data_IF_075711121734
#
_entry.id   IF_075711121734
#
_cell.length_a   1.000
_cell.length_b   1.000
_cell.length_c   1.000
_cell.angle_alpha   90.00
_cell.angle_beta   90.00
_cell.angle_gamma   90.00
#
_symmetry.space_group_name_H-M   'P 1'
#
loop_
_entity.id
_entity.type
_entity.pdbx_description
1 polymer ?
#
# COMPACT_ATOMS: atom_id res chain seq x y z
N UNK A 1 11.00 7.03 -15.29
CA UNK A 1 10.54 5.59 -14.68
C UNK A 1 10.78 4.44 -14.81
N UNK A 2 10.98 4.27 -13.28
CA UNK A 2 11.76 2.72 -12.69
C UNK A 2 10.50 2.18 -12.72
N UNK A 3 10.79 0.59 -13.49
CA UNK A 3 10.32 -0.23 -13.61
C UNK A 3 10.30 -1.31 -12.48
N UNK A 4 9.70 -2.16 -11.90
CA UNK A 4 10.14 -3.21 -10.66
C UNK A 4 9.44 -4.51 -10.92
N UNK A 5 10.20 -5.61 -11.52
CA UNK A 5 9.66 -6.75 -11.48
C UNK A 5 9.48 -7.32 -10.38
N UNK A 6 9.59 -6.91 -9.20
CA UNK A 6 9.39 -7.55 -7.48
C UNK A 6 9.11 -6.66 -6.77
N UNK A 7 8.46 -6.41 -5.33
CA UNK A 7 8.33 -5.88 -4.43
C UNK A 7 9.73 -6.04 -3.66
N UNK A 8 10.65 -4.71 -3.05
CA UNK A 8 11.53 -5.13 -2.09
C UNK A 8 11.19 -4.40 -0.59
N UNK A 9 9.86 -4.75 -0.23
CA UNK A 9 9.74 -5.05 0.99
C UNK A 9 9.26 -6.15 1.64
N UNK A 10 8.96 -6.38 2.65
CA UNK A 10 8.49 -7.40 3.02
C UNK A 10 6.74 -7.86 3.01
N UNK A 11 6.47 -8.73 2.09
CA UNK A 11 4.86 -8.71 2.72
C UNK A 11 4.38 -9.37 3.59
N UNK A 12 5.26 -10.24 4.59
CA UNK A 12 4.79 -10.08 5.96
C UNK A 12 4.57 -8.94 6.94
N UNK A 13 5.35 -7.98 6.33
CA UNK A 13 5.51 -6.79 7.43
C UNK A 13 4.42 -5.71 6.58
N UNK A 14 4.82 -5.69 5.66
CA UNK A 14 3.67 -5.46 5.65
C UNK A 14 1.76 -5.58 6.05
N UNK A 15 1.69 -6.93 6.50
CA UNK A 15 0.75 -7.17 6.40
C UNK A 15 0.19 -7.52 7.50
N UNK A 16 1.64 -7.61 8.35
CA UNK A 16 1.61 -7.64 10.23
C UNK A 16 1.14 -5.46 10.57
N UNK A 17 1.50 -4.95 9.36
CA UNK A 17 0.97 -3.58 10.00
C UNK A 17 0.00 -2.86 9.68
N UNK A 18 -0.34 -3.36 8.49
CA UNK A 18 -1.33 -3.22 7.94
C UNK A 18 -3.04 -4.02 8.15
N UNK A 19 -2.48 -4.99 9.12
CA UNK A 19 -3.59 -5.98 8.80
C UNK A 19 -5.27 -5.62 8.74
N UNK A 20 -5.13 -6.37 6.86
CA UNK A 20 -6.22 -6.14 6.73
C UNK A 20 -7.13 -7.57 6.45
N UNK A 21 -8.38 -6.93 6.56
CA UNK A 21 -9.46 -8.70 6.97
C UNK A 21 -10.34 -8.30 5.94
N UNK A 22 -11.33 -9.38 5.83
CA UNK A 22 -12.41 -9.68 4.50
C UNK A 22 -13.11 -8.50 4.35
N UNK A 23 -13.59 -7.54 5.34
CA UNK A 23 -14.54 -6.30 5.13
C UNK A 23 -13.69 -5.13 4.43
N UNK A 24 -12.31 -5.21 4.20
CA UNK A 24 -11.42 -3.86 4.13
C UNK A 24 -11.33 -3.91 2.72
N UNK A 25 -11.47 -2.43 2.40
CA UNK A 25 -11.40 -2.00 1.11
C UNK A 25 -9.91 -1.66 1.18
N UNK A 26 -9.05 -1.75 0.66
CA UNK A 26 -7.69 -1.24 0.15
C UNK A 26 -7.18 -0.23 -0.79
N UNK A 27 -6.66 0.91 -0.72
CA UNK A 27 -5.78 1.57 -1.87
C UNK A 27 -4.28 1.57 -1.63
N UNK A 28 -4.16 0.29 -2.58
CA UNK A 28 -2.16 0.08 -2.84
C UNK A 28 -1.67 1.10 -3.99
N UNK A 29 -0.46 1.14 -3.83
CA UNK A 29 0.03 1.66 -4.35
C UNK A 29 0.88 0.19 -5.07
N UNK A 30 0.89 0.10 -6.49
CA UNK A 30 0.72 -0.87 -7.25
C UNK A 30 2.21 -1.50 -7.82
N UNK A 31 3.06 -0.52 -8.06
CA UNK A 31 4.51 -1.27 -8.26
C UNK A 31 4.51 -2.55 -9.03
N UNK A 32 5.06 -3.45 -8.91
CA UNK A 32 5.08 -4.96 -9.49
C UNK A 32 3.56 -5.57 -9.44
N UNK A 33 3.07 -4.72 -8.42
CA UNK A 33 1.51 -5.99 -8.05
C UNK A 33 1.72 -7.00 -7.03
N UNK A 34 2.85 -7.01 -6.33
CA UNK A 34 2.96 -8.20 -5.25
C UNK A 34 2.36 -7.91 -4.19
N UNK A 35 2.07 -6.67 -3.51
CA UNK A 35 1.66 -6.27 -2.20
C UNK A 35 0.26 -6.21 -2.31
N UNK A 36 -0.42 -5.96 -3.50
CA UNK A 36 -1.76 -5.30 -4.11
C UNK A 36 -1.97 -7.07 -4.28
N UNK A 37 -1.61 -8.04 -4.89
CA UNK A 37 -2.19 -9.54 -4.52
C UNK A 37 -2.23 -10.31 -3.09
N UNK A 38 -0.86 -10.04 -2.56
CA UNK A 38 -1.10 -10.39 -0.93
C UNK A 38 -2.17 -9.82 -0.41
N UNK A 39 -2.58 -8.43 -0.41
CA UNK A 39 -3.85 -8.17 0.36
C UNK A 39 -4.94 -8.35 -0.24
N UNK A 40 -5.22 -8.60 -1.68
CA UNK A 40 -6.31 -9.47 -2.11
C UNK A 40 -7.11 -11.02 -1.85
N UNK A 41 -5.46 -11.39 -0.89
CA UNK A 41 -5.96 -12.51 0.01
C UNK A 41 -7.06 -12.84 1.02
N UNK A 42 -6.81 -11.38 1.78
CA UNK A 42 -7.07 -11.06 3.22
C UNK A 42 -8.35 -9.69 2.83
N UNK A 43 -8.12 -9.11 1.92
CA UNK A 43 -9.19 -7.60 1.61
C UNK A 43 -10.34 -8.01 0.91
N UNK A 44 -11.58 -7.50 0.72
CA UNK A 44 -13.22 -7.29 0.01
C UNK A 44 -12.70 -6.97 -1.13
N UNK A 45 -11.65 -5.87 -0.95
CA UNK A 45 -11.59 -5.26 -2.62
C UNK A 45 -10.12 -4.60 -2.48
N UNK A 46 -9.26 -4.66 -3.34
CA UNK A 46 -8.33 -3.61 -3.95
C UNK A 46 -8.22 -3.20 -5.23
N UNK A 47 -7.80 -1.43 -4.85
CA UNK A 47 -7.43 -0.91 -5.75
C UNK A 47 -5.75 -0.38 -5.99
N UNK A 48 -5.46 -1.10 -6.87
CA UNK A 48 -4.23 -1.01 -6.93
C UNK A 48 -3.95 0.36 -8.37
N UNK A 49 -2.96 1.37 -7.93
CA UNK A 49 -2.83 2.32 -8.64
C UNK A 49 -1.03 2.60 -9.15
N UNK A 50 -0.81 3.01 -9.99
CA UNK A 50 0.24 3.12 -10.56
C UNK A 50 0.38 4.80 -11.39
N UNK A 51 1.84 5.23 -11.21
CA UNK A 51 1.72 6.74 -12.78
C UNK A 51 2.58 5.99 -13.43
N UNK A 52 2.72 5.18 -13.49
CA UNK A 52 3.76 4.46 -14.54
C UNK A 52 2.84 3.21 -15.47
N UNK A 53 2.32 3.87 -16.57
CA UNK A 53 1.78 2.75 -17.26
C UNK A 53 2.12 1.33 -17.47
N UNK A 54 3.28 1.14 -17.50
CA UNK A 54 4.04 -0.03 -17.59
C UNK A 54 4.00 -1.07 -16.14
N UNK A 55 3.72 -0.57 -15.63
CA UNK A 55 3.70 -1.16 -13.75
C UNK A 55 2.50 -1.41 -14.11
N UNK A 56 1.26 -0.97 -14.06
CA UNK A 56 -0.33 -1.03 -14.24
C UNK A 56 -0.46 -2.04 -15.01
N UNK A 57 0.45 -2.19 -16.32
CA UNK A 57 0.28 -3.49 -17.81
C UNK A 57 0.60 -4.39 -16.80
N UNK A 58 2.09 -4.15 -16.20
CA UNK A 58 2.99 -5.67 -16.14
C UNK A 58 1.48 -6.26 -14.72
N UNK A 59 1.50 -5.72 -13.81
CA UNK A 59 0.45 -6.21 -12.75
C UNK A 59 -1.13 -6.86 -13.60
N UNK A 60 -1.54 -6.32 -14.58
CA UNK A 60 -2.37 -7.04 -15.62
C UNK A 60 -2.27 -8.00 -15.64
N UNK A 61 -1.27 -8.24 -16.70
CA UNK A 61 -0.68 -9.65 -17.17
C UNK A 61 -0.30 -10.56 -16.36
N UNK A 62 -0.12 -10.21 -15.03
CA UNK A 62 0.03 -11.15 -13.81
C UNK A 62 -1.57 -11.58 -13.08
N UNK A 63 -2.24 -10.49 -12.95
CA UNK A 63 -3.60 -10.86 -12.63
C UNK A 63 -4.19 -11.78 -13.89
N UNK A 64 -4.04 -12.05 -15.24
CA UNK A 64 -4.50 -12.67 -16.39
C UNK A 64 -3.51 -14.09 -16.13
N UNK A 65 -2.36 -14.23 -15.72
CA UNK A 65 -1.78 -15.44 -15.76
C UNK A 65 -2.32 -16.23 -14.75
N UNK A 66 -2.50 -15.89 -13.20
CA UNK A 66 -3.00 -16.22 -12.44
C UNK A 66 -4.35 -16.53 -12.94
N UNK A 67 -5.79 -15.94 -13.23
CA UNK A 67 -6.86 -16.18 -13.83
C UNK A 67 -6.80 -17.42 -14.73
N UNK A 68 -5.85 -17.38 -15.24
CA UNK A 68 -5.67 -18.52 -16.43
C UNK A 68 -5.19 -20.01 -15.58
N UNK A 69 -4.53 -19.79 -14.36
CA UNK A 69 -4.01 -21.27 -13.68
C UNK A 69 -2.68 -21.33 -13.56
N UNK A 70 -2.04 -20.11 -14.68
CA UNK A 70 -0.66 -20.12 -14.97
C UNK A 70 0.41 -19.22 -13.42
N UNK A 71 0.20 -20.26 -12.59
CA UNK A 71 0.87 -19.68 -11.74
C UNK A 71 2.51 -18.98 -11.40
N UNK A 72 2.90 -20.33 -12.10
CA UNK A 72 4.46 -19.87 -12.76
C UNK A 72 4.43 -18.65 -13.49
N UNK A 73 4.06 -18.25 -14.09
CA UNK A 73 3.91 -16.99 -14.82
C UNK A 73 3.37 -15.57 -13.68
N UNK A 74 2.17 -15.81 -13.39
CA UNK A 74 2.05 -15.12 -11.81
C UNK A 74 3.17 -14.87 -10.95
N UNK A 75 3.99 -15.69 -10.84
CA UNK A 75 5.24 -15.47 -10.08
C UNK A 75 6.39 -15.06 -10.90
N UNK A 76 6.53 -15.09 -11.79
CA UNK A 76 7.52 -14.68 -12.42
C UNK A 76 7.52 -13.13 -12.43
N UNK A 77 9.17 -12.95 -11.91
CA UNK A 77 9.65 -11.46 -12.39
C UNK A 77 10.89 -11.57 -13.14
N UNK A 78 10.88 -10.19 -13.52
CA UNK A 78 11.78 -9.78 -14.67
C UNK A 78 12.94 -9.88 -13.29
N UNK A 79 14.19 -10.65 -13.35
CA UNK A 79 15.22 -9.96 -11.92
C UNK A 79 15.94 -8.27 -12.64
N UNK A 80 15.78 -7.76 -11.57
CA UNK A 80 16.76 -6.70 -12.08
C UNK A 80 17.86 -6.58 -11.65
N UNK A 81 18.43 -7.10 -9.77
CA UNK A 81 18.91 -7.36 -9.38
C UNK A 81 19.58 -8.78 -8.58
N UNK A 82 21.15 -9.42 -8.28
CA UNK A 82 21.56 -10.22 -8.08
C UNK A 82 21.78 -10.68 -6.31
N UNK A 83 21.52 -8.99 -6.09
CA UNK A 83 21.46 -9.13 -4.54
C UNK A 83 20.38 -8.79 -3.55
N UNK A 84 19.20 -9.83 -4.30
CA UNK A 84 18.09 -9.72 -3.48
C UNK A 84 17.49 -10.99 -3.44
N UNK A 85 17.98 -12.26 -3.99
CA UNK A 85 17.95 -13.74 -3.89
C UNK A 85 16.73 -13.86 -3.04
N UNK A 86 17.54 -13.96 -1.57
CA UNK A 86 16.98 -14.45 -0.29
C UNK A 86 15.15 -13.41 -0.67
N UNK A 87 14.73 -12.42 -0.46
CA UNK A 87 13.78 -11.75 -0.52
C UNK A 87 12.85 -12.16 -1.92
N UNK A 88 13.23 -12.23 -3.16
CA UNK A 88 12.65 -13.17 -4.11
C UNK A 88 12.50 -14.00 -3.96
N UNK A 89 13.33 -15.21 -3.41
CA UNK A 89 12.80 -16.83 -3.08
C UNK A 89 11.78 -16.64 -2.07
N UNK A 90 11.54 -16.05 -1.15
CA UNK A 90 10.35 -16.03 0.15
C UNK A 90 9.14 -15.39 -0.64
N UNK A 91 9.28 -14.68 -1.46
CA UNK A 91 8.21 -13.68 -2.22
C UNK A 91 7.25 -14.62 -3.35
N UNK A 92 8.36 -15.27 -4.07
CA UNK A 92 7.88 -16.59 -4.77
C UNK A 92 7.25 -17.32 -4.45
N UNK A 93 7.81 -17.65 -3.39
CA UNK A 93 7.61 -18.88 -2.10
C UNK A 93 6.12 -18.71 -1.79
N UNK A 94 6.38 -17.40 -0.99
CA UNK A 94 4.41 -17.03 -0.45
C UNK A 94 3.63 -16.90 -1.56
N UNK A 95 3.84 -15.80 -2.64
CA UNK A 95 2.81 -15.72 -3.58
C UNK A 95 1.99 -17.46 -4.95
N UNK A 96 3.72 -18.49 -4.95
CA UNK A 96 3.36 -19.59 -5.34
C UNK A 96 2.15 -20.33 -4.40
N UNK A 97 2.65 -20.46 -3.03
CA UNK A 97 1.80 -20.87 -1.82
C UNK A 97 0.46 -20.37 -1.40
N UNK A 98 0.29 -19.50 -1.59
CA UNK A 98 -0.99 -18.30 -2.10
C UNK A 98 -2.11 -18.29 -2.86
N UNK A 99 -1.36 -18.56 -3.78
CA UNK A 99 -1.80 -18.51 -5.57
C UNK A 99 -3.41 -19.11 -5.47
N UNK A 100 -3.97 -19.95 -4.99
CA UNK A 100 -5.51 -20.48 -4.88
C UNK A 100 -6.19 -19.33 -4.36
N UNK A 101 -5.92 -18.91 -3.20
CA UNK A 101 -6.42 -17.98 -2.41
C UNK A 101 -6.76 -16.62 -3.06
N UNK A 102 -5.12 -16.14 -3.66
CA UNK A 102 -5.19 -14.70 -4.20
C UNK A 102 -6.25 -15.04 -5.40
N UNK A 103 -6.41 -16.20 -6.17
CA UNK A 103 -6.97 -16.56 -7.61
C UNK A 103 -8.85 -16.21 -7.05
N UNK A 104 -8.75 -17.04 -6.12
CA UNK A 104 -10.73 -17.04 -5.83
C UNK A 104 -11.25 -15.40 -5.46
N UNK A 105 -9.94 -14.26 -5.34
CA UNK A 105 -10.44 -13.15 -4.75
C UNK A 105 -9.89 -12.24 -6.32
N UNK A 106 -9.57 -12.97 -7.62
CA UNK A 106 -8.91 -12.24 -8.41
C UNK A 106 -10.17 -11.33 -9.36
N UNK A 107 -11.20 -11.46 -8.97
CA UNK A 107 -12.18 -10.37 -9.48
C UNK A 107 -11.97 -9.08 -8.60
N UNK A 108 -11.68 -9.24 -7.49
CA UNK A 108 -11.68 -8.30 -6.54
C UNK A 108 -11.04 -6.97 -6.51
N UNK A 109 -9.59 -7.28 -7.44
CA UNK A 109 -8.85 -6.18 -7.82
C UNK A 109 -8.97 -5.49 -9.02
N UNK A 110 -8.68 -4.08 -9.03
CA UNK A 110 -8.85 -2.97 -9.88
C UNK A 110 -7.58 -2.46 -10.22
N UNK A 111 -7.02 -2.35 -11.25
CA UNK A 111 -5.78 -1.37 -11.78
C UNK A 111 -5.73 -0.53 -12.36
N UNK A 112 -5.43 0.68 -11.88
CA UNK A 112 -5.81 2.24 -12.43
C UNK A 112 -4.31 2.81 -12.66
N UNK A 113 -3.89 3.53 -13.77
CA UNK A 113 -3.18 4.52 -14.21
C UNK A 113 -3.40 5.87 -13.63
N UNK A 114 -2.59 6.08 -12.34
CA UNK A 114 -2.77 7.03 -11.74
C UNK A 114 -2.05 7.93 -10.75
N UNK A 115 -1.74 9.23 -10.55
CA UNK A 115 -0.95 9.78 -9.62
C UNK A 115 -1.70 9.47 -8.15
N UNK A 116 -1.33 9.08 -7.14
CA UNK A 116 -1.49 9.30 -6.06
C UNK A 116 -2.10 10.40 -5.09
N UNK A 117 -1.20 11.47 -6.12
CA UNK A 117 -1.29 13.10 -5.37
C UNK A 117 -2.76 13.22 -5.92
N UNK A 118 -3.41 12.89 -7.44
CA UNK A 118 -4.11 13.48 -8.07
C UNK A 118 -4.97 12.27 -8.50
N UNK A 119 -5.66 11.58 -7.53
CA UNK A 119 -6.71 10.58 -8.21
C UNK A 119 -7.81 10.58 -8.47
N UNK A 120 -8.46 10.40 -9.62
CA UNK A 120 -9.80 10.50 -10.00
C UNK A 120 -10.62 10.21 -9.08
N UNK A 121 -11.39 11.24 -9.63
CA UNK A 121 -12.99 11.04 -8.27
C UNK A 121 -13.67 9.99 -8.15
N UNK A 122 -13.66 9.03 -9.00
CA UNK A 122 -14.57 7.66 -8.41
C UNK A 122 -13.32 6.74 -7.23
N UNK A 123 -11.87 7.08 -7.71
CA UNK A 123 -11.60 6.66 -6.97
C UNK A 123 -11.28 7.59 -4.96
N UNK A 124 -11.10 8.51 -5.70
CA UNK A 124 -10.94 9.27 -4.07
C UNK A 124 -12.12 9.05 -3.66
N UNK A 125 -13.20 9.20 -3.88
CA UNK A 125 -14.37 8.90 -2.87
C UNK A 125 -14.34 7.58 -2.54
N UNK A 126 -13.56 6.99 -3.14
CA UNK A 126 -13.90 5.77 -2.57
C UNK A 126 -14.09 5.22 -1.01
N UNK A 127 -14.45 4.83 -0.13
CA UNK A 127 -14.46 4.74 1.37
C UNK A 127 -13.59 3.23 1.90
N UNK A 128 -12.08 3.69 1.69
CA UNK A 128 -10.79 2.95 1.83
C UNK A 128 -10.80 3.11 3.35
N UNK A 129 -10.43 1.68 3.93
CA UNK A 129 -9.61 1.44 5.54
C UNK A 129 -8.74 1.17 5.51
N UNK A 130 -8.07 0.97 4.53
CA UNK A 130 -6.36 0.52 4.69
C UNK A 130 -5.94 1.30 3.32
N UNK A 131 -4.66 1.74 3.47
CA UNK A 131 -3.69 2.65 2.65
C UNK A 131 -2.27 1.59 2.39
N UNK A 132 -2.20 1.28 1.49
CA UNK A 132 -0.54 0.59 1.40
C UNK A 132 0.07 1.85 0.53
N UNK A 133 1.24 2.52 0.65
CA UNK A 133 1.83 3.62 0.48
C UNK A 133 3.08 3.21 -0.62
N UNK A 134 3.44 1.98 -0.03
CA UNK A 134 5.38 1.87 -0.19
C UNK A 134 5.90 2.61 0.24
N UNK A 135 7.04 3.01 -0.14
CA UNK A 135 7.89 3.90 -0.09
C UNK A 135 7.53 5.15 -1.02
N UNK A 136 6.40 5.93 -1.42
CA UNK A 136 6.07 6.60 -2.35
C UNK A 136 6.38 7.96 -1.96
N UNK A 137 6.28 8.14 -0.35
CA UNK A 137 6.46 9.59 0.43
C UNK A 137 7.60 9.84 0.06
N UNK A 138 9.01 9.62 0.10
CA UNK A 138 10.22 9.60 -0.41
C UNK A 138 10.71 10.31 -1.90
N UNK A 139 9.89 9.55 -2.61
CA UNK A 139 9.52 10.24 -4.03
C UNK A 139 8.78 11.65 -4.27
N UNK A 140 7.85 11.52 -3.30
CA UNK A 140 6.95 12.37 -3.53
C UNK A 140 6.39 13.20 -2.23
N UNK A 141 7.66 14.32 -1.94
CA UNK A 141 7.64 15.34 -0.41
C UNK A 141 6.05 15.42 0.02
N UNK A 142 5.78 15.50 1.08
CA UNK A 142 4.18 15.76 1.75
C UNK A 142 3.95 17.17 1.27
N UNK A 143 4.76 17.77 0.82
CA UNK A 143 4.32 19.51 0.17
C UNK A 143 3.77 19.21 -1.03
N UNK A 144 4.06 18.49 -2.04
CA UNK A 144 4.07 17.73 -3.28
C UNK A 144 2.55 17.76 -3.27
N UNK A 145 2.34 16.46 -1.99
CA UNK A 145 0.98 15.86 -1.70
C UNK A 145 -0.28 16.82 -1.35
N UNK A 146 0.73 18.14 -0.63
CA UNK A 146 -0.57 19.11 0.19
C UNK A 146 -0.60 20.17 -1.00
N UNK A 147 -0.14 20.26 -2.02
CA UNK A 147 -0.62 21.54 -3.10
C UNK A 147 -1.99 21.28 -3.82
N UNK A 148 -2.69 22.38 -3.61
CA UNK A 148 -4.43 22.53 -3.98
C UNK A 148 -4.52 22.02 -5.88
N UNK A 149 -3.35 21.60 -6.61
CA UNK A 149 -3.28 21.39 -7.64
C UNK A 149 -2.91 20.01 -7.82
N UNK A 150 -2.33 19.50 -6.54
CA UNK A 150 -1.82 18.04 -6.90
C UNK A 150 -2.61 17.19 -6.16
N UNK A 151 -3.02 17.43 -4.80
CA UNK A 151 -2.92 17.02 -3.79
C UNK A 151 -4.49 16.68 -3.35
N UNK A 152 -5.74 17.50 -4.11
CA UNK A 152 -7.11 16.64 -3.71
C UNK A 152 -7.45 15.70 -3.56
N UNK A 153 -7.12 14.77 -4.73
CA UNK A 153 -7.42 12.95 -4.72
C UNK A 153 -7.28 12.24 -3.79
N UNK A 154 -5.59 12.01 -2.66
CA UNK A 154 -5.68 11.60 -2.08
C UNK A 154 -5.77 11.88 -0.35
N UNK A 155 -6.29 13.38 -0.47
CA UNK A 155 -6.32 13.95 0.90
C UNK A 155 -7.93 13.92 0.75
N UNK A 156 -8.74 14.04 -0.06
CA UNK A 156 -10.27 13.60 0.65
C UNK A 156 -10.33 11.90 0.78
N UNK A 157 -9.75 11.27 0.54
CA UNK A 157 -9.29 9.66 0.26
C UNK A 157 -9.22 9.50 2.14
N UNK A 158 -7.78 9.94 2.67
CA UNK A 158 -7.73 10.05 3.71
C UNK A 158 -8.79 10.32 4.98
N UNK A 159 -9.39 11.40 4.46
CA UNK A 159 -10.14 12.91 4.91
C UNK A 159 -11.51 11.55 5.12
N UNK A 160 -12.06 10.87 4.17
CA UNK A 160 -13.05 9.72 3.75
C UNK A 160 -12.94 8.78 4.63
N UNK A 161 -11.89 8.46 5.60
CA UNK A 161 -11.41 7.28 5.90
C UNK A 161 -12.15 7.01 7.52
N UNK A 162 -12.80 5.99 8.32
CA UNK A 162 -13.44 6.05 9.23
C UNK A 162 -12.53 5.66 10.10
N UNK A 163 -12.80 5.86 11.47
CA UNK A 163 -11.95 5.82 12.64
C UNK A 163 -11.87 3.60 12.73
N UNK A 164 -10.45 3.54 12.93
CA UNK A 164 -9.95 2.13 12.53
C UNK A 164 -9.17 1.89 11.49
N UNK A 165 -9.54 2.90 10.72
CA UNK A 165 -8.88 2.75 9.49
C UNK A 165 -6.98 2.65 9.48
N UNK A 166 -6.28 1.97 8.85
CA UNK A 166 -4.58 1.71 8.57
C UNK A 166 -3.97 2.16 7.80
N UNK A 167 -2.59 2.90 8.04
CA UNK A 167 -1.86 3.53 6.58
C UNK A 167 -0.77 2.65 6.91
N UNK A 168 0.16 2.11 5.93
CA UNK A 168 0.88 1.42 6.02
C UNK A 168 2.10 2.47 5.43
N UNK A 169 3.17 3.29 5.35
CA UNK A 169 4.20 3.56 4.76
C UNK A 169 5.80 3.39 5.19
N UNK A 170 6.47 2.98 3.73
CA UNK A 170 7.83 2.76 3.98
C UNK A 170 8.89 3.69 3.75
N UNK A 171 9.83 3.86 4.15
CA UNK A 171 10.55 5.24 4.35
C UNK A 171 12.38 4.37 4.72
N UNK A 172 13.48 5.23 4.42
CA UNK A 172 14.58 4.95 4.81
C UNK A 172 15.39 5.45 5.95
N UNK A 173 14.62 6.02 6.59
CA UNK A 173 14.89 6.78 8.09
C UNK A 173 13.40 6.58 8.47
N UNK A 174 13.84 7.35 9.99
CA UNK A 174 12.70 7.58 10.84
C UNK A 174 12.09 8.33 10.96
N UNK A 175 11.83 9.11 9.56
CA UNK A 175 11.53 10.33 9.44
C UNK A 175 9.90 9.74 8.98
N UNK A 176 9.38 10.31 9.99
CA UNK A 176 7.65 9.85 10.34
C UNK A 176 6.91 10.76 9.40
N UNK A 177 6.28 10.47 8.37
CA UNK A 177 5.88 11.19 7.68
C UNK A 177 4.47 11.72 8.65
N UNK A 178 4.27 13.04 8.72
CA UNK A 178 3.57 13.98 9.39
C UNK A 178 1.84 14.67 8.82
N UNK A 179 2.16 14.26 7.41
CA UNK A 179 0.72 14.46 7.05
C UNK A 179 -0.78 14.14 7.57
N UNK A 180 -0.18 12.45 7.64
CA UNK A 180 -1.37 12.13 8.37
C UNK A 180 -2.14 12.54 9.66
N UNK A 181 -1.26 13.48 10.71
CA UNK A 181 -2.34 13.77 11.54
C UNK A 181 -2.85 14.45 11.12
N UNK A 182 -3.00 15.24 9.75
CA UNK A 182 -3.96 16.43 10.01
C UNK A 182 -5.80 15.66 9.57
N UNK A 183 -5.29 14.13 9.35
CA UNK A 183 -6.64 13.58 8.82
C UNK A 183 -7.52 12.40 10.32
N UNK A 184 -6.12 12.80 10.97
CA UNK A 184 -6.74 12.58 12.43
C UNK A 184 -6.30 10.91 12.84
N UNK A 185 -5.35 10.10 11.95
CA UNK A 185 -4.49 9.46 12.21
C UNK A 185 -3.37 9.81 13.10
N UNK A 186 -2.80 8.81 13.88
CA UNK A 186 -1.62 8.83 14.98
C UNK A 186 -0.73 7.43 14.57
N UNK A 187 0.31 7.67 14.98
CA UNK A 187 1.50 6.88 14.94
C UNK A 187 1.22 5.67 15.63
N UNK A 188 1.23 4.14 15.28
CA UNK A 188 1.24 3.20 16.19
C UNK A 188 2.26 2.66 16.25
N UNK A 189 2.94 2.80 16.95
CA UNK A 189 4.57 2.43 17.10
C UNK A 189 4.39 0.62 17.56
N UNK A 190 3.37 0.41 17.98
CA UNK A 190 3.61 -1.33 18.40
C UNK A 190 3.05 -1.75 16.65
N UNK A 191 2.42 -1.80 15.96
CA UNK A 191 2.18 -2.09 14.93
C UNK A 191 3.71 -1.76 13.45
N UNK A 192 3.93 -0.63 13.88
CA UNK A 192 5.35 -0.45 13.34
C UNK A 192 6.69 -1.29 13.48
N UNK A 193 6.79 -1.12 15.12
CA UNK A 193 7.51 -2.33 15.51
C UNK A 193 7.72 -3.63 15.22
N UNK A 194 6.38 -4.37 15.30
CA UNK A 194 6.09 -5.75 14.67
C UNK A 194 6.13 -5.94 12.80
N UNK A 195 5.79 -4.73 12.38
CA UNK A 195 6.06 -4.58 11.17
C UNK A 195 7.83 -4.97 10.84
N UNK A 196 8.41 -4.07 11.37
CA UNK A 196 9.87 -4.34 11.71
C UNK A 196 10.64 -5.20 11.76
N UNK A 197 10.13 -5.92 12.56
CA UNK A 197 10.57 -7.50 12.57
C UNK A 197 10.80 -8.58 11.35
N UNK A 198 10.48 -7.83 10.06
CA UNK A 198 10.35 -8.54 8.79
C UNK A 198 11.04 -7.64 8.12
N UNK A 199 11.43 -6.45 8.26
CA UNK A 199 11.92 -5.59 7.33
C UNK A 199 13.37 -5.40 7.08
N UNK A 200 13.94 -5.83 6.11
CA UNK A 200 15.80 -5.59 6.28
C UNK A 200 16.03 -4.33 5.72
N UNK A 201 15.18 -3.94 4.83
CA UNK A 201 15.79 -2.31 4.36
C UNK A 201 14.90 -1.12 4.81
N UNK A 202 13.60 -1.12 4.98
CA UNK A 202 12.70 -0.03 5.16
C UNK A 202 11.99 -0.38 6.45
N UNK A 203 12.27 1.31 7.01
CA UNK A 203 11.45 1.53 8.00
C UNK A 203 9.85 1.62 7.69
N UNK A 204 9.28 0.50 8.41
CA UNK A 204 7.52 0.50 8.08
C UNK A 204 7.35 1.53 9.02
N UNK A 205 6.47 2.54 9.00
CA UNK A 205 5.50 3.33 9.62
C UNK A 205 4.17 3.14 9.32
N UNK A 206 3.01 2.84 10.43
CA UNK A 206 2.13 1.92 10.65
C UNK A 206 1.41 3.64 11.40
N UNK A 207 0.26 3.97 10.84
CA UNK A 207 -0.83 5.16 11.46
C UNK A 207 -1.94 4.21 11.31
N UNK A 208 -3.26 5.13 12.42
CA UNK A 208 -4.14 4.20 12.53
C UNK A 208 -5.36 5.81 13.12
N UNK A 209 -6.19 5.86 12.30
CA UNK A 209 -7.19 6.48 12.23
C UNK A 209 -7.81 6.68 13.55
N UNK A 210 -7.75 7.67 14.61
CA UNK A 210 -8.74 7.89 15.87
C UNK A 210 -9.37 9.35 15.86
N UNK A 211 -10.38 9.15 15.51
CA UNK A 211 -11.18 11.19 15.38
C UNK A 211 -10.98 11.72 16.64
N UNK A 212 -11.15 10.86 17.78
CA UNK A 212 -11.07 11.09 19.47
C UNK A 212 -9.78 11.91 19.78
N UNK A 213 -8.55 11.41 19.40
CA UNK A 213 -7.63 12.15 19.73
C UNK A 213 -7.54 13.75 19.08
N UNK A 214 -8.16 13.82 17.77
CA UNK A 214 -8.19 15.00 17.66
C UNK A 214 -8.22 15.93 18.33
N UNK A 215 -9.50 15.49 19.30
CA UNK A 215 -10.07 16.55 20.02
C UNK A 215 -9.38 16.84 21.30
N UNK A 216 -8.33 16.24 22.14
CA UNK A 216 -7.54 16.69 23.37
C UNK A 216 -6.34 17.42 22.59
N UNK A 217 -5.65 17.05 21.48
CA UNK A 217 -4.67 17.76 21.07
C UNK A 217 -4.63 19.33 20.83
N UNK A 218 -5.46 19.71 20.23
CA UNK A 218 -6.56 20.52 20.20
C UNK A 218 -7.03 21.33 21.15
N UNK A 219 -7.32 20.95 22.46
CA UNK A 219 -7.89 21.85 23.68
C UNK A 219 -6.53 22.24 24.54
N UNK A 220 -5.26 21.89 23.61
CA UNK A 220 -4.28 21.93 25.10
C UNK A 220 -3.19 23.17 24.04
N UNK A 221 -3.72 23.67 23.24
CA UNK A 221 -3.36 24.67 22.41
C UNK A 221 -4.34 26.11 22.67
N UNK A 222 -4.45 26.30 24.19
CA UNK A 222 -5.36 27.35 24.26
C UNK A 222 -4.05 28.70 24.20
N UNK A 223 -4.20 29.78 23.46
CA UNK A 223 -2.80 30.93 23.15
C UNK A 223 -3.38 31.44 24.50
#
# INVERSE_FOLDING_TARGET
MTFYGHTNESLQGIRTGLQAGPDDTVLAICGSGDQAFMLLEYAKRVIAIDNNPAQVEYAKERASDLRGGNVGMFVYAPALDYEFREAYAERNRYLGTHAPDIRENIENIEFHVANIAALPDHIANTRFTRFYLSNVLEYASETYLLKAEHGTGFLRALAGAPDGARVYSAGADDDRPSIFRNFGFHYDREASRRAREFETEWWPFVYVKDSTRVCEERGALRF
#
